data_IF_680376146198
#
_entry.id   IF_680376146198
#
_cell.length_a   1.000
_cell.length_b   1.000
_cell.length_c   1.000
_cell.angle_alpha   90.00
_cell.angle_beta   90.00
_cell.angle_gamma   90.00
#
_symmetry.space_group_name_H-M   'P 1'
#
loop_
_entity.id
_entity.type
_entity.pdbx_description
1 polymer ?
#
# COMPACT_ATOMS: atom_id res chain seq x y z
N UNK A 1 9.55 -9.45 21.31
CA UNK A 1 9.68 -8.69 19.97
C UNK A 1 10.90 -8.94 19.07
N UNK A 2 11.80 -9.05 19.84
CA UNK A 2 13.29 -8.86 18.80
C UNK A 2 13.60 -10.48 17.91
N UNK A 3 12.33 -11.57 18.86
CA UNK A 3 12.54 -12.72 18.24
C UNK A 3 11.94 -12.92 16.67
N UNK A 4 10.77 -12.10 16.61
CA UNK A 4 9.70 -12.23 15.57
C UNK A 4 10.10 -11.27 14.09
N UNK A 5 10.76 -10.07 14.46
CA UNK A 5 11.48 -9.04 13.35
C UNK A 5 12.91 -10.09 12.73
N UNK A 6 13.55 -10.49 13.41
CA UNK A 6 14.73 -11.32 13.07
C UNK A 6 14.21 -12.23 12.35
N UNK A 7 13.11 -13.13 12.56
CA UNK A 7 12.56 -14.35 11.83
C UNK A 7 12.19 -13.68 10.28
N UNK A 8 11.59 -12.20 10.50
CA UNK A 8 11.32 -11.41 9.06
C UNK A 8 11.91 -11.24 8.36
N UNK A 9 13.20 -11.14 9.01
CA UNK A 9 14.34 -10.21 8.62
C UNK A 9 15.17 -11.37 7.83
N UNK A 10 15.26 -12.79 8.38
CA UNK A 10 16.32 -13.94 7.72
C UNK A 10 14.89 -14.47 6.79
N UNK A 11 13.62 -14.48 6.53
CA UNK A 11 12.90 -14.54 5.31
C UNK A 11 12.94 -13.80 3.94
N UNK A 12 12.98 -12.54 4.42
CA UNK A 12 13.05 -11.59 3.15
C UNK A 12 14.95 -11.57 3.04
N UNK A 13 15.62 -11.73 3.97
CA UNK A 13 17.28 -11.87 3.49
C UNK A 13 17.30 -13.50 2.20
N UNK A 14 16.42 -14.29 2.74
CA UNK A 14 16.61 -15.65 1.64
C UNK A 14 15.70 -15.41 0.59
N UNK A 15 14.89 -14.45 0.60
CA UNK A 15 14.34 -14.70 -0.75
C UNK A 15 15.14 -13.71 -1.70
N UNK A 16 15.52 -12.51 -0.88
CA UNK A 16 16.60 -10.68 -1.36
C UNK A 16 17.78 -11.71 -2.37
N UNK A 17 18.54 -12.63 -1.61
CA UNK A 17 19.58 -13.45 -2.18
C UNK A 17 19.16 -14.30 -3.37
N UNK A 18 19.57 -13.70 -4.35
CA UNK A 18 19.35 -14.41 -5.98
C UNK A 18 19.94 -15.82 -5.95
N UNK A 19 21.57 -15.18 -5.83
CA UNK A 19 22.46 -16.16 -6.13
C UNK A 19 22.64 -16.93 -4.91
N UNK A 20 22.66 -16.66 -3.78
CA UNK A 20 22.72 -17.95 -3.22
C UNK A 20 24.33 -17.37 -2.35
N UNK A 21 24.81 -16.55 -2.62
CA UNK A 21 26.19 -15.92 -2.00
C UNK A 21 25.92 -15.77 -0.69
N UNK A 22 25.23 -15.31 -0.03
CA UNK A 22 24.89 -14.92 1.61
C UNK A 22 25.83 -13.63 1.51
N UNK A 23 25.30 -12.67 0.85
CA UNK A 23 25.44 -11.25 0.60
C UNK A 23 24.36 -10.62 0.35
N UNK A 24 24.18 -9.62 0.17
CA UNK A 24 23.44 -8.75 -1.07
C UNK A 24 23.68 -8.14 -2.01
N UNK A 25 24.02 -7.62 -2.76
CA UNK A 25 24.41 -6.82 -3.94
C UNK A 25 23.47 -5.51 -3.85
N UNK A 26 23.42 -4.39 -4.17
CA UNK A 26 22.33 -2.98 -4.54
C UNK A 26 21.13 -3.78 -4.95
N UNK A 27 21.44 -4.48 -5.76
CA UNK A 27 19.50 -4.79 -6.47
C UNK A 27 18.61 -6.12 -5.24
N UNK A 28 19.58 -6.98 -4.72
CA UNK A 28 19.06 -7.57 -3.91
C UNK A 28 18.36 -6.85 -2.50
N UNK A 29 19.34 -5.55 -2.04
CA UNK A 29 19.20 -4.78 -0.84
C UNK A 29 18.20 -4.46 -1.06
N UNK A 30 17.83 -3.54 -2.38
CA UNK A 30 16.25 -2.87 -2.66
C UNK A 30 15.14 -4.19 -2.20
N UNK A 31 15.01 -5.00 -3.12
CA UNK A 31 13.91 -6.19 -2.63
C UNK A 31 13.68 -6.58 -0.97
N UNK A 32 15.08 -6.73 -0.53
CA UNK A 32 15.18 -6.77 1.00
C UNK A 32 14.10 -5.66 1.62
N UNK A 33 14.53 -3.94 1.06
CA UNK A 33 14.23 -2.77 2.00
C UNK A 33 12.53 -2.59 1.52
N UNK A 34 12.11 -3.00 -0.11
CA UNK A 34 11.12 -2.84 -0.91
C UNK A 34 10.49 -4.25 -1.20
N UNK A 35 10.17 -5.43 -0.69
CA UNK A 35 9.65 -6.71 -1.10
C UNK A 35 8.21 -6.18 -1.48
N UNK A 36 7.52 -5.50 -1.04
CA UNK A 36 6.69 -4.98 -2.39
C UNK A 36 6.11 -4.40 -3.55
N UNK A 37 7.89 -4.02 -3.74
CA UNK A 37 7.91 -3.42 -5.10
C UNK A 37 7.75 -4.67 -6.32
N UNK A 38 8.44 -5.67 -5.66
CA UNK A 38 8.84 -7.01 -6.69
C UNK A 38 7.83 -8.18 -6.32
N UNK A 39 7.19 -8.97 -7.51
CA UNK A 39 6.86 -9.56 -7.59
C UNK A 39 7.12 -11.52 -6.65
N UNK A 40 8.64 -11.00 -6.73
CA UNK A 40 9.25 -12.18 -6.34
C UNK A 40 9.30 -12.43 -4.87
N UNK A 41 9.30 -11.22 -4.37
CA UNK A 41 9.03 -10.62 -2.87
C UNK A 41 7.50 -10.81 -1.93
N UNK A 42 6.66 -11.09 -2.91
CA UNK A 42 5.22 -10.57 -2.77
C UNK A 42 4.65 -11.93 -1.63
N UNK A 43 5.08 -13.29 -1.75
CA UNK A 43 4.92 -14.18 -0.68
C UNK A 43 5.67 -14.12 0.53
N UNK A 44 6.69 -13.85 0.67
CA UNK A 44 7.10 -12.84 2.03
C UNK A 44 6.06 -11.57 2.54
N UNK A 45 5.90 -10.80 1.93
CA UNK A 45 4.83 -9.68 2.31
C UNK A 45 3.86 -10.53 3.09
N UNK A 46 2.88 -10.93 2.42
CA UNK A 46 1.61 -11.95 2.20
C UNK A 46 2.26 -12.52 3.67
N UNK A 47 2.84 -13.51 3.91
CA UNK A 47 3.18 -14.14 5.10
C UNK A 47 3.17 -13.40 6.55
N UNK A 48 4.37 -12.03 5.69
CA UNK A 48 3.95 -11.05 7.20
C UNK A 48 2.91 -10.28 7.28
N UNK A 49 2.06 -10.58 6.50
CA UNK A 49 0.57 -9.57 6.65
C UNK A 49 -0.17 -10.62 7.71
N UNK A 50 -0.14 -11.55 7.27
CA UNK A 50 -1.04 -12.81 7.55
C UNK A 50 -0.29 -12.83 9.44
N UNK A 51 1.10 -12.51 9.68
CA UNK A 51 1.72 -13.28 11.06
C UNK A 51 1.09 -11.77 11.76
N UNK A 52 0.61 -10.38 11.14
CA UNK A 52 0.24 -9.62 11.73
C UNK A 52 -1.45 -9.53 11.60
N UNK A 53 -2.01 -9.86 11.15
CA UNK A 53 -3.46 -9.85 11.18
C UNK A 53 -4.50 -11.06 11.40
N UNK A 54 -3.70 -11.70 10.97
CA UNK A 54 -4.59 -13.83 11.14
C UNK A 54 -4.36 -13.82 12.85
N UNK A 55 -5.23 -13.54 13.19
CA UNK A 55 -5.05 -13.70 14.96
C UNK A 55 -5.31 -14.71 15.45
N UNK A 56 -6.14 -15.71 14.63
CA UNK A 56 -6.81 -17.48 14.89
C UNK A 56 -5.77 -18.46 14.68
N UNK A 57 -4.62 -18.09 13.35
CA UNK A 57 -3.35 -18.75 13.08
C UNK A 57 -4.21 -19.41 11.74
N UNK A 58 -5.32 -19.29 11.09
CA UNK A 58 -5.83 -20.13 10.05
C UNK A 58 -5.51 -20.06 8.92
N UNK A 59 -4.50 -19.21 8.90
CA UNK A 59 -3.94 -18.85 7.60
C UNK A 59 -4.99 -17.60 6.25
N UNK A 60 -5.54 -17.27 7.18
CA UNK A 60 -6.77 -16.14 6.04
C UNK A 60 -6.86 -15.17 7.08
N UNK A 61 -7.60 -14.22 6.72
CA UNK A 61 -7.75 -12.59 6.72
C UNK A 61 -9.17 -12.69 6.89
N UNK A 62 -10.33 -13.13 7.92
CA UNK A 62 -11.53 -12.98 9.04
C UNK A 62 -12.24 -11.63 8.12
N UNK A 63 -12.78 -11.00 8.38
CA UNK A 63 -13.51 -9.41 7.87
C UNK A 63 -13.31 -9.11 9.63
N UNK A 64 -13.67 -9.59 10.52
CA UNK A 64 -13.24 -9.33 12.17
C UNK A 64 -11.89 -8.93 12.19
N UNK A 65 -10.92 -9.84 12.03
CA UNK A 65 -9.64 -9.38 12.03
C UNK A 65 -9.12 -8.44 10.94
N UNK A 66 -9.38 -8.19 10.11
CA UNK A 66 -9.37 -6.81 9.04
C UNK A 66 -9.88 -6.00 9.77
N UNK A 67 -11.18 -5.87 10.61
CA UNK A 67 -11.53 -4.86 10.80
C UNK A 67 -10.73 -4.02 12.19
N UNK A 68 -10.16 -5.27 13.08
CA UNK A 68 -9.42 -5.32 14.02
C UNK A 68 -8.27 -4.88 14.58
N UNK A 69 -7.60 -5.10 12.90
CA UNK A 69 -6.44 -4.33 13.16
C UNK A 69 -6.30 -2.78 12.58
N UNK A 70 -7.46 -1.81 11.89
CA UNK A 70 -7.57 -0.68 12.03
C UNK A 70 -8.50 -0.22 12.90
N UNK A 71 -9.24 -0.91 13.78
CA UNK A 71 -9.43 -0.19 15.00
C UNK A 71 -9.95 -1.06 15.96
N UNK A 72 -9.41 -0.69 17.04
CA UNK A 72 -9.57 -1.20 18.30
C UNK A 72 -10.52 -0.55 18.82
N UNK A 73 -11.66 -0.34 19.63
CA UNK A 73 -12.61 0.37 20.48
C UNK A 73 -11.58 0.61 21.85
N UNK A 74 -11.86 1.52 22.09
CA UNK A 74 -11.06 2.45 23.38
C UNK A 74 -12.19 2.22 24.29
N UNK A 75 -13.02 1.71 24.69
CA UNK A 75 -13.96 0.77 25.37
C UNK A 75 -14.50 -0.58 24.73
N UNK A 76 -14.34 -1.48 25.79
CA UNK A 76 -15.00 -2.87 25.33
C UNK A 76 -15.86 -2.75 25.09
N UNK A 77 -16.85 -2.21 26.27
CA UNK A 77 -18.55 -1.78 25.93
C UNK A 77 -18.88 -0.59 25.44
N UNK A 78 -18.36 -0.02 24.39
CA UNK A 78 -18.66 0.93 23.37
C UNK A 78 -19.80 0.34 22.79
N UNK A 79 -21.11 0.60 22.46
CA UNK A 79 -21.88 0.02 21.55
C UNK A 79 -21.77 1.00 20.27
N UNK A 80 -20.36 2.47 20.54
CA UNK A 80 -20.66 2.94 19.53
C UNK A 80 -19.53 2.64 18.36
N UNK A 81 -19.88 2.07 16.40
CA UNK A 81 -19.06 2.01 16.13
C UNK A 81 -18.82 3.12 15.46
N UNK A 82 -17.83 3.72 15.13
CA UNK A 82 -17.87 4.85 14.06
C UNK A 82 -18.22 4.51 12.98
N UNK A 83 -19.01 5.44 11.49
CA UNK A 83 -19.41 4.73 10.48
C UNK A 83 -18.48 4.43 9.40
N UNK A 84 -17.39 4.76 9.30
CA UNK A 84 -16.00 4.63 8.35
C UNK A 84 -15.76 3.35 9.13
N UNK A 85 -16.05 2.24 10.23
CA UNK A 85 -16.00 1.07 10.43
C UNK A 85 -16.91 0.37 9.25
N UNK A 86 -18.08 1.03 9.83
CA UNK A 86 -19.16 -0.06 8.44
C UNK A 86 -19.29 0.48 7.45
N UNK A 87 -18.46 1.51 6.64
CA UNK A 87 -18.29 1.81 5.16
C UNK A 87 -16.65 0.49 5.02
N UNK A 88 -16.06 0.85 5.66
CA UNK A 88 -14.75 -0.41 5.85
C UNK A 88 -15.34 -2.23 5.63
N UNK A 89 -16.39 -2.46 6.40
CA UNK A 89 -16.71 -3.56 6.29
C UNK A 89 -17.50 -3.70 4.92
N UNK A 90 -18.43 -3.02 4.12
CA UNK A 90 -18.90 -2.88 2.78
C UNK A 90 -17.59 -2.75 2.31
N UNK A 91 -16.51 -2.43 1.96
CA UNK A 91 -15.25 -2.38 1.20
C UNK A 91 -14.73 -3.83 0.87
N UNK A 92 -14.74 -4.56 2.54
CA UNK A 92 -14.11 -5.89 2.38
C UNK A 92 -14.89 -6.58 1.43
N UNK A 93 -16.33 -6.41 1.78
CA UNK A 93 -17.34 -7.70 0.99
C UNK A 93 -17.37 -7.43 -0.15
N UNK A 94 -17.12 -6.20 -0.95
CA UNK A 94 -17.59 -6.13 -1.87
C UNK A 94 -16.29 -5.98 -2.65
N UNK A 95 -15.05 -5.74 -2.45
CA UNK A 95 -13.91 -5.19 -3.48
C UNK A 95 -12.84 -5.77 -2.75
N UNK A 96 -12.53 -6.33 -1.75
CA UNK A 96 -11.62 -7.31 -0.74
C UNK A 96 -11.67 -8.82 -0.78
N UNK A 97 -12.80 -9.09 -0.78
CA UNK A 97 -13.47 -10.77 -0.50
C UNK A 97 -14.48 -11.04 -2.11
N UNK A 98 -13.82 -10.81 -2.94
CA UNK A 98 -13.88 -11.38 -4.40
C UNK A 98 -15.16 -12.25 -4.57
N UNK A 99 -14.80 -13.85 -4.16
CA UNK A 99 -15.23 -14.47 -3.56
C UNK A 99 -16.19 -14.76 -3.29
N UNK A 100 -16.61 -14.11 -1.82
CA UNK A 100 -16.99 -13.44 -1.50
C UNK A 100 -17.49 -15.07 -0.11
N UNK A 101 -15.84 -15.28 0.46
CA UNK A 101 -16.51 -16.79 1.14
C UNK A 101 -16.46 -16.46 2.74
N UNK A 102 -16.27 -14.64 2.72
CA UNK A 102 -16.18 -13.89 4.01
C UNK A 102 -15.20 -14.23 4.64
N UNK A 103 -14.00 -14.25 3.97
CA UNK A 103 -12.62 -13.63 4.91
C UNK A 103 -11.48 -13.60 3.32
N UNK A 104 -10.74 -13.47 3.68
CA UNK A 104 -9.74 -12.61 2.55
C UNK A 104 -8.19 -14.27 2.45
N UNK A 105 -8.28 -14.82 0.99
CA UNK A 105 -7.27 -15.82 0.83
C UNK A 105 -5.88 -15.25 0.42
N UNK A 106 -5.16 -15.92 0.48
CA UNK A 106 -3.75 -15.49 -0.21
C UNK A 106 -3.69 -14.94 -1.29
N UNK A 107 -4.73 -15.02 -2.68
CA UNK A 107 -4.73 -14.14 -3.82
C UNK A 107 -5.24 -12.82 -3.26
N UNK A 108 -6.52 -12.66 -2.40
CA UNK A 108 -7.19 -11.69 -2.33
C UNK A 108 -6.00 -10.96 -1.19
N UNK A 109 -5.31 -11.49 -0.42
CA UNK A 109 -4.81 -10.63 0.55
C UNK A 109 -3.48 -10.28 -0.62
N UNK A 110 -2.68 -10.87 -1.46
CA UNK A 110 -2.02 -10.19 -2.33
C UNK A 110 -2.53 -8.72 -3.17
N UNK A 111 -3.74 -8.98 -3.82
CA UNK A 111 -4.66 -8.15 -4.27
C UNK A 111 -4.66 -6.31 -3.48
N UNK A 112 -4.75 -7.32 -2.20
CA UNK A 112 -4.95 -5.88 -1.11
C UNK A 112 -3.94 -5.15 -0.58
N UNK A 113 -3.01 -6.08 -0.87
CA UNK A 113 -1.93 -5.24 -0.31
C UNK A 113 -0.44 -4.68 -1.29
N UNK A 114 -0.46 -5.35 -2.52
CA UNK A 114 -0.02 -5.20 -3.76
C UNK A 114 -0.79 -5.01 -4.83
N UNK A 115 -1.54 -3.81 -5.48
CA UNK A 115 -2.63 -3.74 -6.59
C UNK A 115 -1.98 -3.98 -7.45
N UNK A 116 -1.87 -5.07 -8.40
CA UNK A 116 -1.32 -4.90 -9.47
C UNK A 116 -1.37 -4.71 -10.38
N UNK A 117 -2.62 -3.93 -10.80
CA UNK A 117 -2.77 -2.86 -11.76
C UNK A 117 -3.12 -1.25 -11.44
N UNK A 118 -2.46 -0.96 -9.80
CA UNK A 118 -3.13 0.19 -9.97
C UNK A 118 -1.31 1.18 -9.92
N UNK A 119 -1.47 1.78 -11.02
CA UNK A 119 -0.03 2.64 -10.90
C UNK A 119 -0.30 3.80 -10.17
N UNK A 120 -0.03 4.50 -9.38
CA UNK A 120 -0.46 5.65 -8.57
C UNK A 120 0.43 6.66 -9.56
N UNK A 121 1.38 6.67 -9.95
CA UNK A 121 2.20 7.04 -10.61
C UNK A 121 1.45 7.92 -11.84
N UNK A 122 0.72 6.76 -12.46
CA UNK A 122 -0.26 6.69 -13.69
C UNK A 122 -1.84 7.10 -13.48
N UNK A 123 -2.25 6.74 -12.36
CA UNK A 123 -3.37 7.48 -11.89
C UNK A 123 -3.21 9.01 -11.32
N UNK A 124 -2.22 9.12 -10.73
CA UNK A 124 -1.68 10.92 -9.94
C UNK A 124 -1.79 11.71 -11.48
N UNK A 125 -1.20 10.80 -11.94
CA UNK A 125 -0.64 12.06 -13.53
C UNK A 125 -1.57 12.15 -14.33
N UNK A 126 -2.77 11.06 -14.52
CA UNK A 126 -4.18 10.93 -15.18
C UNK A 126 -4.93 12.40 -14.40
N UNK A 127 -5.15 12.23 -13.48
CA UNK A 127 -5.54 13.18 -12.33
C UNK A 127 -5.44 14.39 -12.65
N UNK A 128 -4.09 14.84 -12.56
CA UNK A 128 -3.41 15.87 -12.49
C UNK A 128 -3.74 16.53 -14.31
N UNK A 129 -3.69 15.44 -15.23
CA UNK A 129 -3.82 15.66 -16.65
C UNK A 129 -5.31 16.75 -16.60
N UNK A 130 -6.37 15.67 -16.16
CA UNK A 130 -7.87 15.99 -15.97
C UNK A 130 -7.93 17.36 -15.63
N UNK A 131 -7.61 17.78 -14.39
CA UNK A 131 -7.85 19.03 -13.64
C UNK A 131 -7.08 20.03 -14.62
N UNK A 132 -5.85 20.10 -14.72
CA UNK A 132 -5.37 21.13 -14.93
C UNK A 132 -5.44 21.52 -16.85
N UNK A 133 -5.37 20.41 -17.51
CA UNK A 133 -5.80 20.49 -18.68
C UNK A 133 -7.08 21.40 -19.41
N UNK A 134 -6.92 22.18 -19.49
CA UNK A 134 -8.18 23.07 -19.29
C UNK A 134 -8.92 23.41 -21.46
N UNK A 135 -7.87 23.27 -21.94
CA UNK A 135 -8.01 23.06 -23.64
C UNK A 135 -8.56 21.47 -24.22
N UNK A 136 -8.18 20.83 -22.93
CA UNK A 136 -8.72 19.34 -23.10
C UNK A 136 -7.99 18.81 -24.65
N UNK A 137 -6.72 19.14 -24.69
CA UNK A 137 -6.03 18.46 -25.44
C UNK A 137 -5.04 17.45 -24.94
N UNK A 138 -5.11 16.96 -24.43
CA UNK A 138 -4.50 15.65 -23.46
C UNK A 138 -3.16 16.47 -23.17
N UNK A 139 -2.58 17.64 -23.42
CA UNK A 139 -0.99 17.46 -23.11
C UNK A 139 -0.89 18.96 -22.39
N UNK A 140 -0.20 18.92 -21.13
CA UNK A 140 -0.63 20.25 -20.29
C UNK A 140 1.21 20.74 -20.60
N UNK A 141 0.18 22.44 -21.08
CA UNK A 141 1.31 23.26 -21.22
C UNK A 141 1.94 24.07 -20.15
N UNK A 142 2.96 24.44 -20.22
CA UNK A 142 3.33 25.53 -19.20
C UNK A 142 2.61 25.87 -18.58
N UNK A 143 1.27 26.82 -19.12
CA UNK A 143 1.02 27.80 -18.93
C UNK A 143 -0.36 27.37 -17.77
N UNK A 144 -0.96 25.93 -18.46
CA UNK A 144 -1.83 25.36 -17.64
C UNK A 144 -1.40 24.53 -16.26
N UNK A 145 -0.26 24.21 -15.83
CA UNK A 145 0.32 24.06 -14.71
C UNK A 145 0.35 24.94 -13.95
N UNK A 146 0.82 26.57 -14.62
CA UNK A 146 1.06 27.53 -13.36
C UNK A 146 0.17 28.39 -13.15
N UNK A 147 -1.19 28.08 -13.87
CA UNK A 147 -2.36 28.55 -13.64
C UNK A 147 -3.67 27.86 -12.84
N UNK A 148 -2.74 26.29 -12.63
CA UNK A 148 -3.26 25.48 -11.53
C UNK A 148 -2.41 24.67 -10.56
N UNK A 149 -1.48 25.85 -10.33
CA UNK A 149 -0.13 25.61 -9.08
C UNK A 149 -0.70 24.89 -8.28
N UNK A 150 -2.05 25.36 -7.21
CA UNK A 150 -2.76 24.60 -6.24
C UNK A 150 -3.01 23.08 -6.35
N UNK A 151 -3.12 22.37 -7.70
CA UNK A 151 -3.29 21.46 -7.69
C UNK A 151 -2.39 20.56 -7.90
N UNK A 152 -1.18 20.84 -8.38
CA UNK A 152 0.16 20.53 -8.45
C UNK A 152 0.71 20.46 -7.39
N UNK A 153 0.75 21.45 -6.39
CA UNK A 153 1.48 21.58 -4.96
C UNK A 153 0.60 20.73 -3.53
N UNK A 154 -0.17 20.16 -4.13
CA UNK A 154 -1.24 19.44 -2.93
C UNK A 154 -1.30 18.09 -3.39
N UNK A 155 -0.08 18.12 -4.88
CA UNK A 155 -0.40 16.48 -5.26
C UNK A 155 0.74 15.62 -4.55
N UNK A 156 0.36 13.67 -4.66
CA UNK A 156 1.45 13.20 -3.55
C UNK A 156 3.00 13.22 -4.82
N UNK A 157 2.53 14.08 -6.52
CA UNK A 157 4.02 13.79 -7.33
C UNK A 157 4.60 14.85 -6.89
N UNK A 158 4.54 15.70 -5.89
CA UNK A 158 5.65 16.73 -5.23
C UNK A 158 5.38 16.71 -4.13
N UNK A 159 5.28 15.29 -3.36
CA UNK A 159 5.12 15.13 -2.06
C UNK A 159 4.59 16.35 -0.62
N UNK A 160 3.24 16.75 -1.40
CA UNK A 160 2.70 17.81 -0.73
C UNK A 160 3.70 19.22 -0.86
N UNK A 161 4.46 19.24 -1.54
CA UNK A 161 5.33 20.51 -1.76
C UNK A 161 6.20 20.35 -1.38
N UNK A 162 6.76 19.73 -0.57
CA UNK A 162 8.30 19.30 0.20
C UNK A 162 9.34 19.42 -0.88
N UNK A 163 8.64 18.82 -2.30
CA UNK A 163 9.56 18.63 -3.28
C UNK A 163 10.08 20.26 -3.96
N UNK A 164 9.02 21.19 -3.31
CA UNK A 164 9.55 22.60 -4.28
C UNK A 164 10.54 23.41 -2.96
N UNK A 165 10.30 22.81 -1.66
CA UNK A 165 11.04 23.68 -0.69
C UNK A 165 12.41 23.45 -0.55
N UNK A 166 12.50 22.28 -1.28
CA UNK A 166 14.79 21.74 -1.61
C UNK A 166 14.66 22.49 -2.58
N UNK A 167 14.64 23.21 -3.67
CA UNK A 167 15.07 23.89 -4.87
C UNK A 167 15.65 25.31 -4.23
N UNK A 168 15.42 25.92 -3.17
CA UNK A 168 16.25 27.17 -2.58
C UNK A 168 17.16 26.81 -2.09
N UNK A 169 18.29 25.96 -1.92
CA UNK A 169 19.35 25.59 -1.58
C UNK A 169 20.26 25.26 -2.65
N UNK A 170 20.74 26.33 -3.52
CA UNK A 170 21.61 26.28 -4.62
C UNK A 170 22.46 27.68 -5.10
#
# INVERSE_FOLDING_TARGET
MHKRTLRRDERRWAQADIDGDGALNKDEFVLFLHPEENVRMHAVVIEETLEDVDRDGDGRISESEYIADMYAPEDEHSQYVPEWVSRERVQFRTYRDKNQHGYLDRSEIKEWIVPTDYDHAEAEAKHLVHEADKNKDGILSKEEILDNYDVFVGSQATDFGDALTRHDEF
#
